data_IF_547522558483
#
_entry.id   IF_547522558483
#
_cell.length_a   1.000
_cell.length_b   1.000
_cell.length_c   1.000
_cell.angle_alpha   90.00
_cell.angle_beta   90.00
_cell.angle_gamma   90.00
#
_symmetry.space_group_name_H-M   'P 1'
#
loop_
_entity.id
_entity.type
_entity.pdbx_description
1 polymer ?
#
# COMPACT_ATOMS: atom_id res chain seq x y z
N UNK A 1 33.37 -6.56 -11.40
CA UNK A 1 31.85 -6.63 -10.97
C UNK A 1 31.27 -5.92 -12.64
N UNK A 2 30.69 -6.97 -13.31
CA UNK A 2 29.54 -5.95 -14.65
C UNK A 2 28.94 -5.41 -14.21
N UNK A 3 28.85 -3.96 -14.70
CA UNK A 3 27.91 -3.09 -14.69
C UNK A 3 26.79 -3.74 -15.09
N UNK A 4 25.72 -3.32 -13.85
CA UNK A 4 24.20 -4.16 -14.70
C UNK A 4 23.96 -2.82 -15.49
N UNK A 5 23.57 -3.36 -16.69
CA UNK A 5 22.64 -1.83 -17.52
C UNK A 5 21.26 -1.87 -17.72
N UNK A 6 20.76 -0.75 -17.24
CA UNK A 6 19.42 -1.02 -17.37
C UNK A 6 18.78 -0.51 -18.86
N UNK A 7 17.35 -0.63 -19.54
CA UNK A 7 16.97 -0.52 -21.08
C UNK A 7 16.96 0.96 -20.33
N UNK A 8 16.70 1.62 -22.23
CA UNK A 8 16.43 2.95 -22.29
C UNK A 8 14.98 3.48 -21.32
N UNK A 9 14.21 2.71 -21.42
CA UNK A 9 12.69 2.46 -20.58
C UNK A 9 13.26 2.94 -19.31
N UNK A 10 13.85 2.46 -18.62
CA UNK A 10 13.94 2.38 -17.01
C UNK A 10 14.43 4.16 -16.84
N UNK A 11 15.50 3.87 -17.75
CA UNK A 11 16.21 5.53 -17.72
C UNK A 11 15.43 6.55 -17.87
N UNK A 12 14.69 6.53 -18.82
CA UNK A 12 13.63 7.41 -19.26
C UNK A 12 12.29 7.31 -17.85
N UNK A 13 12.02 6.43 -17.32
CA UNK A 13 11.26 6.37 -16.12
C UNK A 13 12.35 7.04 -14.50
N UNK A 14 13.20 6.83 -14.71
CA UNK A 14 14.32 7.75 -13.48
C UNK A 14 14.50 9.06 -14.63
N UNK A 15 14.47 9.69 -15.47
CA UNK A 15 14.49 10.76 -15.88
C UNK A 15 13.46 11.63 -15.63
N UNK A 16 11.84 11.09 -15.72
CA UNK A 16 10.84 11.70 -15.39
C UNK A 16 10.44 11.30 -13.91
N UNK A 17 11.08 10.55 -12.73
CA UNK A 17 10.72 10.94 -11.59
C UNK A 17 11.88 11.90 -11.22
N UNK A 18 13.44 11.77 -11.46
CA UNK A 18 14.21 13.24 -11.08
C UNK A 18 13.78 14.42 -11.93
N UNK A 19 12.38 14.85 -12.92
CA UNK A 19 11.91 15.76 -13.54
C UNK A 19 10.61 16.34 -12.34
N UNK A 20 10.18 15.60 -11.37
CA UNK A 20 9.22 16.16 -10.45
C UNK A 20 9.72 15.84 -8.97
N UNK A 21 10.61 14.87 -8.73
CA UNK A 21 11.10 14.58 -7.33
C UNK A 21 11.97 16.32 -6.59
N UNK A 22 11.52 16.90 -5.89
CA UNK A 22 12.61 17.72 -5.47
C UNK A 22 14.04 17.38 -5.20
N UNK A 23 14.42 16.16 -5.38
CA UNK A 23 16.04 16.19 -4.82
C UNK A 23 16.45 15.31 -6.27
N UNK A 24 17.75 14.11 -5.42
CA UNK A 24 17.98 13.14 -6.91
C UNK A 24 17.96 11.95 -6.48
N UNK A 25 16.88 11.06 -7.29
CA UNK A 25 16.68 9.69 -7.13
C UNK A 25 17.93 8.98 -8.38
N UNK A 26 18.20 8.10 -7.79
CA UNK A 26 19.77 7.39 -8.24
C UNK A 26 18.78 5.46 -7.91
N UNK A 27 19.13 4.77 -8.99
CA UNK A 27 19.60 3.36 -8.93
C UNK A 27 20.87 2.60 -9.36
N UNK A 28 20.85 1.74 -8.08
CA UNK A 28 22.03 1.05 -7.69
C UNK A 28 21.03 -0.61 -7.75
N UNK A 29 22.65 -1.20 -8.32
CA UNK A 29 22.16 -3.10 -8.34
C UNK A 29 23.32 -3.15 -7.40
N UNK A 30 23.12 -4.41 -7.14
CA UNK A 30 23.67 -5.68 -6.21
C UNK A 30 24.37 -6.81 -7.29
N UNK A 31 24.40 -7.98 -6.62
CA UNK A 31 24.75 -9.43 -7.73
C UNK A 31 24.25 -10.80 -7.27
N UNK A 32 22.75 -10.16 -6.42
CA UNK A 32 21.77 -11.65 -6.05
C UNK A 32 21.37 -12.30 -7.37
N UNK A 33 20.56 -13.49 -7.80
CA UNK A 33 20.14 -13.94 -8.83
C UNK A 33 19.38 -15.13 -7.92
N UNK A 34 18.39 -14.84 -7.36
CA UNK A 34 17.56 -16.25 -6.94
C UNK A 34 16.42 -16.67 -7.68
N UNK A 35 16.71 -15.91 -9.08
CA UNK A 35 15.53 -16.79 -10.28
C UNK A 35 14.12 -16.90 -10.17
N UNK A 36 13.39 -16.13 -9.68
CA UNK A 36 12.30 -15.56 -9.24
C UNK A 36 12.19 -13.70 -8.74
N UNK A 37 11.01 -13.22 -9.15
CA UNK A 37 10.76 -11.88 -8.78
C UNK A 37 9.64 -11.57 -7.92
N UNK A 38 9.96 -10.69 -6.86
CA UNK A 38 9.48 -10.24 -6.01
C UNK A 38 9.29 -8.88 -5.58
N UNK A 39 8.43 -8.51 -5.18
CA UNK A 39 7.98 -6.62 -4.91
C UNK A 39 8.90 -6.52 -3.50
N UNK A 40 9.28 -7.09 -2.96
CA UNK A 40 10.91 -7.14 -1.39
C UNK A 40 12.22 -6.89 -2.05
N UNK A 41 12.29 -6.85 -3.44
CA UNK A 41 13.60 -7.72 -3.81
C UNK A 41 14.28 -6.24 -3.93
N UNK A 42 13.52 -5.34 -3.05
CA UNK A 42 14.86 -3.70 -3.57
C UNK A 42 14.27 -3.08 -2.22
N UNK A 43 15.21 -1.98 -1.89
CA UNK A 43 15.56 -1.45 -0.68
C UNK A 43 15.76 0.21 -0.95
N UNK A 44 15.20 1.51 -0.30
CA UNK A 44 15.09 2.45 -0.88
C UNK A 44 15.83 3.33 0.70
N UNK A 45 16.87 3.91 0.30
CA UNK A 45 17.95 4.71 1.36
C UNK A 45 17.99 5.85 0.93
N UNK A 46 17.28 7.21 2.02
CA UNK A 46 16.86 8.41 2.01
C UNK A 46 18.08 9.05 2.97
N UNK A 47 18.69 10.02 1.83
CA UNK A 47 19.66 10.72 2.01
C UNK A 47 19.39 12.12 1.98
N UNK A 48 19.82 13.38 2.98
CA UNK A 48 18.89 14.67 2.41
C UNK A 48 19.45 15.11 0.81
N UNK A 49 18.18 15.24 0.37
CA UNK A 49 17.93 15.47 -0.96
C UNK A 49 18.10 14.53 -1.70
N UNK A 50 17.96 13.29 -1.78
CA UNK A 50 19.13 12.61 -2.29
C UNK A 50 17.89 10.91 -2.16
N UNK A 51 17.40 10.20 -2.85
CA UNK A 51 16.67 8.88 -3.09
C UNK A 51 17.90 8.11 -3.54
N UNK A 52 18.43 6.76 -2.60
CA UNK A 52 18.73 5.77 -3.50
C UNK A 52 18.02 4.69 -3.84
N UNK A 53 17.27 3.80 -4.84
CA UNK A 53 16.68 2.84 -5.15
C UNK A 53 17.73 1.74 -5.09
N UNK A 54 18.33 0.51 -4.12
CA UNK A 54 19.17 -0.45 -4.49
C UNK A 54 18.10 -1.61 -4.44
N UNK A 55 18.73 -2.19 -6.05
CA UNK A 55 18.23 -2.93 -6.73
C UNK A 55 18.91 -4.68 -6.02
N UNK A 56 19.20 -5.49 -4.81
CA UNK A 56 19.79 -5.95 -4.28
C UNK A 56 20.08 -7.76 -5.24
N UNK A 57 18.68 -8.18 -5.85
CA UNK A 57 18.83 -8.95 -6.78
C UNK A 57 18.31 -8.80 -8.49
N UNK A 58 19.37 -9.07 -9.20
CA UNK A 58 19.76 -8.86 -10.64
C UNK A 58 18.90 -9.90 -11.47
N UNK A 59 17.73 -10.54 -11.15
CA UNK A 59 17.49 -11.85 -11.80
C UNK A 59 17.04 -11.10 -12.97
N UNK A 60 15.99 -9.83 -12.55
CA UNK A 60 15.35 -9.08 -13.62
C UNK A 60 15.28 -7.54 -12.83
N UNK A 61 16.02 -6.57 -13.33
CA UNK A 61 16.49 -5.63 -12.97
C UNK A 61 15.50 -4.92 -13.82
N UNK A 62 15.45 -4.51 -14.82
CA UNK A 62 14.10 -3.32 -15.30
C UNK A 62 12.96 -4.04 -15.02
N UNK A 63 12.57 -4.99 -14.32
CA UNK A 63 11.47 -4.88 -13.92
C UNK A 63 11.68 -4.43 -12.67
N UNK A 64 12.30 -4.98 -11.59
CA UNK A 64 12.56 -4.27 -10.04
C UNK A 64 12.60 -2.85 -9.62
N UNK A 65 13.61 -2.57 -11.10
CA UNK A 65 13.94 -1.06 -10.87
C UNK A 65 12.48 -0.55 -11.47
N UNK A 66 12.02 -0.52 -12.43
CA UNK A 66 10.42 0.39 -12.78
C UNK A 66 9.56 -0.26 -11.84
N UNK A 67 9.36 -0.86 -11.43
CA UNK A 67 8.52 -1.12 -10.17
C UNK A 67 8.32 0.41 -8.89
N UNK A 68 9.35 0.33 -8.53
CA UNK A 68 9.92 1.13 -7.38
C UNK A 68 9.48 2.79 -8.01
N UNK A 69 9.93 2.58 -9.48
CA UNK A 69 10.15 3.92 -10.26
C UNK A 69 8.89 4.23 -10.39
N UNK A 70 7.97 3.58 -10.74
CA UNK A 70 6.19 3.65 -11.17
C UNK A 70 5.60 3.92 -9.62
N UNK A 71 6.04 3.37 -8.88
CA UNK A 71 5.54 3.36 -7.28
C UNK A 71 5.94 5.19 -6.75
N UNK A 72 7.12 5.65 -6.94
CA UNK A 72 7.60 7.00 -6.89
C UNK A 72 6.82 7.47 -8.13
N UNK A 73 6.55 7.37 -9.19
CA UNK A 73 5.54 8.42 -10.09
C UNK A 73 4.25 8.53 -9.32
N UNK A 74 3.93 7.68 -8.94
CA UNK A 74 2.37 7.34 -8.08
C UNK A 74 2.35 8.40 -6.98
N UNK A 75 3.48 8.14 -6.07
CA UNK A 75 3.59 9.44 -5.07
C UNK A 75 3.45 10.69 -5.57
N UNK A 76 4.26 11.03 -6.45
CA UNK A 76 4.56 12.24 -7.33
C UNK A 76 3.55 12.76 -7.71
N UNK A 77 2.39 12.29 -8.20
CA UNK A 77 1.52 12.02 -9.39
C UNK A 77 0.09 12.19 -7.76
N UNK A 78 0.57 12.12 -6.75
CA UNK A 78 -0.64 12.87 -5.75
C UNK A 78 -1.50 11.64 -5.18
N UNK A 79 -1.04 9.94 -5.57
CA UNK A 79 -1.63 8.76 -4.90
C UNK A 79 -1.32 8.86 -3.59
N UNK A 80 -2.38 8.65 -2.57
CA UNK A 80 -2.88 8.61 -1.01
C UNK A 80 -1.51 7.36 -0.91
N UNK A 81 -0.78 8.33 0.56
CA UNK A 81 0.32 6.88 0.90
C UNK A 81 -0.19 6.31 2.11
N UNK A 82 0.19 5.54 2.55
CA UNK A 82 0.19 4.40 3.68
C UNK A 82 0.95 5.22 4.70
N UNK A 83 0.46 5.38 6.51
CA UNK A 83 1.21 6.13 7.10
C UNK A 83 0.85 5.35 8.72
N UNK A 84 1.96 4.87 9.50
CA UNK A 84 1.27 3.74 10.88
C UNK A 84 1.98 4.72 11.87
N UNK A 85 0.86 5.63 12.70
CA UNK A 85 0.92 6.31 12.99
C UNK A 85 0.34 5.32 14.50
N UNK A 86 -0.10 4.48 14.77
CA UNK A 86 -0.65 3.85 15.85
C UNK A 86 0.23 2.54 16.32
N UNK A 87 0.09 1.83 17.55
CA UNK A 87 0.77 1.05 17.83
C UNK A 87 0.00 0.02 18.82
N UNK A 88 -0.10 -1.04 19.04
CA UNK A 88 -0.74 -2.07 19.74
C UNK A 88 -0.22 -2.12 20.98
N UNK A 89 1.24 -1.81 21.08
CA UNK A 89 2.26 -2.27 22.31
C UNK A 89 3.26 -3.00 22.31
N UNK A 90 2.67 -4.29 21.22
CA UNK A 90 3.27 -5.05 20.92
C UNK A 90 4.42 -5.03 19.33
N UNK A 91 5.34 -4.80 19.53
CA UNK A 91 6.20 -4.44 17.90
C UNK A 91 6.16 -5.99 17.23
N UNK A 92 5.98 -6.85 17.62
CA UNK A 92 5.61 -8.39 16.28
C UNK A 92 4.32 -7.74 15.68
N UNK A 93 3.41 -7.92 16.92
CA UNK A 93 1.80 -7.48 16.00
C UNK A 93 1.94 -6.32 15.35
N UNK A 94 2.43 -5.47 15.83
CA UNK A 94 2.42 -4.14 14.70
C UNK A 94 3.04 -4.35 13.38
N UNK A 95 4.24 -5.07 13.17
CA UNK A 95 5.02 -4.97 12.45
C UNK A 95 4.19 -6.50 11.52
N UNK A 96 3.16 -7.36 11.54
CA UNK A 96 2.61 -7.93 11.19
C UNK A 96 1.85 -7.29 10.38
N UNK A 97 0.61 -6.43 11.42
CA UNK A 97 -0.06 -5.92 10.82
C UNK A 97 0.49 -4.44 9.86
N UNK A 98 1.37 -4.08 10.13
CA UNK A 98 2.24 -2.87 8.96
C UNK A 98 2.42 -4.53 7.32
N UNK A 99 3.13 -4.86 7.78
CA UNK A 99 3.25 -6.08 6.63
C UNK A 99 1.74 -6.27 5.60
N UNK A 100 0.73 -6.87 6.60
CA UNK A 100 -0.29 -7.31 5.99
C UNK A 100 -1.18 -6.05 5.05
N UNK A 101 -1.06 -5.26 5.95
CA UNK A 101 -1.74 -3.92 5.26
C UNK A 101 -1.28 -3.54 4.24
N UNK A 102 0.35 -3.10 4.72
CA UNK A 102 1.10 -2.92 3.03
C UNK A 102 1.04 -3.40 1.62
N UNK A 103 1.59 -4.56 1.79
CA UNK A 103 0.97 -5.85 0.81
C UNK A 103 -0.41 -5.92 0.46
N UNK A 104 -1.94 -5.56 1.07
CA UNK A 104 -2.88 -5.71 0.83
C UNK A 104 -3.06 -4.33 -0.06
N UNK A 105 -2.75 -2.94 0.43
CA UNK A 105 -2.51 -1.72 0.25
C UNK A 105 -1.42 -1.94 -1.03
N UNK A 106 -1.11 -2.42 -1.60
CA UNK A 106 0.04 -2.39 -3.23
C UNK A 106 -0.46 -3.49 -4.19
N UNK A 107 -1.72 -4.46 -3.70
CA UNK A 107 -2.38 -5.10 -4.60
C UNK A 107 -3.09 -4.30 -5.41
N UNK A 108 -3.76 -2.84 -4.87
CA UNK A 108 -4.15 -2.02 -5.17
C UNK A 108 -3.45 -0.77 -6.54
N UNK A 109 -2.02 -1.02 -5.78
CA UNK A 109 -1.22 -0.17 -6.33
C UNK A 109 -0.63 -0.97 -7.75
N UNK A 110 -0.07 -2.28 -7.92
CA UNK A 110 -0.03 -2.99 -8.62
C UNK A 110 -1.00 -2.81 -9.91
N UNK A 111 -2.48 -2.36 -9.65
CA UNK A 111 -2.87 -2.14 -11.37
C UNK A 111 -3.01 -1.14 -11.93
N UNK A 112 -1.87 -0.02 -11.27
CA UNK A 112 -0.94 0.90 -11.99
C UNK A 112 0.18 0.88 -12.87
N UNK A 113 0.62 0.04 -11.45
CA UNK A 113 2.64 -0.32 -11.66
C UNK A 113 2.26 -1.26 -13.16
N UNK A 114 1.31 -2.56 -12.78
CA UNK A 114 1.52 -3.37 -13.81
C UNK A 114 1.33 -3.34 -15.20
N UNK A 115 0.04 -2.35 -15.30
CA UNK A 115 -0.67 -1.93 -16.41
C UNK A 115 0.72 -0.82 -16.82
N UNK A 116 1.47 0.02 -16.08
CA UNK A 116 2.45 0.99 -16.74
C UNK A 116 3.52 0.20 -17.17
N UNK A 117 3.89 -0.58 -16.61
CA UNK A 117 5.08 -2.00 -16.69
C UNK A 117 5.03 -2.07 -18.15
N UNK A 118 3.73 -3.12 -18.40
CA UNK A 118 3.19 -3.53 -19.31
C UNK A 118 3.06 -2.87 -20.53
N UNK A 119 2.51 -1.58 -20.45
CA UNK A 119 2.87 -0.52 -21.35
C UNK A 119 3.91 -0.01 -22.16
N UNK A 120 5.21 -0.34 -21.54
CA UNK A 120 6.25 -0.35 -21.89
C UNK A 120 7.46 -1.71 -22.01
N UNK A 121 5.99 -2.97 -22.11
CA UNK A 121 6.99 -4.58 -22.27
C UNK A 121 8.32 -4.68 -21.26
N UNK A 122 7.95 -4.27 -20.02
CA UNK A 122 8.69 -4.54 -19.34
C UNK A 122 8.39 -5.88 -18.19
N UNK A 123 7.14 -6.41 -19.17
CA UNK A 123 6.54 -7.77 -18.12
C UNK A 123 6.57 -8.53 -19.10
N UNK A 124 7.19 -9.55 -19.60
CA UNK A 124 6.97 -10.87 -20.98
C UNK A 124 6.77 -12.07 -20.03
N UNK A 125 6.65 -13.33 -20.96
CA UNK A 125 6.59 -14.71 -20.42
C UNK A 125 7.18 -14.88 -19.49
N UNK A 126 8.59 -14.87 -19.86
CA UNK A 126 9.90 -15.04 -18.00
C UNK A 126 9.59 -14.34 -17.00
N UNK A 127 9.22 -13.07 -16.99
CA UNK A 127 9.04 -11.94 -15.70
C UNK A 127 7.71 -13.09 -15.35
N UNK A 128 6.78 -13.33 -16.00
CA UNK A 128 5.22 -14.00 -15.58
C UNK A 128 5.65 -15.34 -14.62
N UNK A 129 6.57 -16.23 -15.43
CA UNK A 129 6.74 -17.23 -14.86
C UNK A 129 7.73 -17.27 -13.76
N UNK A 130 8.84 -16.06 -13.49
CA UNK A 130 9.22 -15.80 -12.14
C UNK A 130 8.61 -15.65 -11.49
N UNK A 131 7.45 -14.53 -11.51
CA UNK A 131 6.71 -14.02 -10.85
C UNK A 131 5.78 -15.12 -10.17
N UNK A 132 5.66 -16.27 -10.50
CA UNK A 132 4.93 -17.36 -10.22
C UNK A 132 6.20 -18.16 -9.45
N UNK A 133 7.17 -18.54 -9.68
CA UNK A 133 8.00 -19.00 -8.38
C UNK A 133 7.98 -17.88 -6.92
N UNK A 134 8.14 -16.40 -7.65
CA UNK A 134 8.28 -16.01 -6.27
C UNK A 134 7.37 -15.92 -5.33
N UNK A 135 5.84 -16.18 -5.78
CA UNK A 135 4.96 -16.25 -5.47
C UNK A 135 5.17 -18.02 -4.33
N UNK A 136 5.60 -19.44 -5.04
CA UNK A 136 5.77 -20.50 -4.07
C UNK A 136 6.95 -20.18 -3.38
N UNK A 137 7.88 -19.19 -3.59
CA UNK A 137 9.44 -18.80 -2.65
C UNK A 137 8.58 -18.48 -1.24
N UNK A 138 7.31 -17.20 -1.63
CA UNK A 138 7.05 -16.72 -0.47
C UNK A 138 5.72 -16.92 0.70
N UNK A 139 5.29 -18.31 -0.20
CA UNK A 139 4.17 -18.45 0.76
C UNK A 139 3.75 -20.06 0.58
N UNK A 140 4.06 -20.66 1.42
CA UNK A 140 3.64 -22.39 2.03
C UNK A 140 2.17 -22.75 0.79
N UNK A 141 2.21 -24.02 -0.09
CA UNK A 141 0.52 -24.25 -0.05
C UNK A 141 -0.73 -24.60 0.54
N UNK A 142 -1.52 -24.50 0.41
CA UNK A 142 -2.52 -24.91 1.39
C UNK A 142 -2.51 -26.09 1.79
N UNK A 143 -2.94 -26.41 2.70
CA UNK A 143 -3.07 -28.19 3.13
C UNK A 143 -4.51 -28.42 3.33
N UNK A 144 -4.88 -28.96 2.37
CA UNK A 144 -6.15 -29.42 1.81
C UNK A 144 -6.96 -28.38 2.01
N UNK A 145 -6.82 -27.20 1.55
CA UNK A 145 -7.79 -26.47 1.25
C UNK A 145 -8.18 -25.43 2.40
N UNK A 146 -7.33 -25.45 4.18
CA UNK A 146 -7.97 -25.73 5.13
C UNK A 146 -7.20 -23.60 5.43
N UNK A 147 -8.53 -23.41 6.28
CA UNK A 147 -8.01 -22.26 7.03
C UNK A 147 -6.70 -22.04 7.75
N UNK A 148 -5.90 -21.67 8.03
CA UNK A 148 -5.15 -21.22 9.04
C UNK A 148 -4.47 -20.20 9.15
N UNK A 149 -3.53 -19.92 10.04
CA UNK A 149 -2.90 -18.66 10.49
C UNK A 149 -2.18 -18.00 8.85
N UNK A 150 -1.67 -18.69 8.08
CA UNK A 150 -1.39 -17.96 6.67
C UNK A 150 -2.21 -17.73 5.78
N UNK A 151 -3.41 -18.33 6.00
CA UNK A 151 -4.42 -17.87 4.90
C UNK A 151 -4.74 -16.15 4.39
N UNK A 152 -4.33 -15.69 5.66
CA UNK A 152 -4.51 -13.74 5.44
C UNK A 152 -3.36 -13.36 4.58
N UNK A 153 -2.46 -13.99 4.56
CA UNK A 153 -1.13 -13.21 3.38
C UNK A 153 -1.41 -14.70 2.28
N UNK A 154 -1.88 -15.76 2.11
CA UNK A 154 -1.94 -16.30 1.02
C UNK A 154 -3.48 -15.68 0.00
N UNK A 155 -4.17 -14.96 0.34
CA UNK A 155 -5.62 -14.50 0.58
C UNK A 155 -4.72 -12.91 -0.67
N UNK A 156 -3.88 -11.97 0.06
CA UNK A 156 -3.42 -11.30 -0.46
C UNK A 156 -2.83 -11.21 -1.33
N UNK A 157 -2.10 -12.19 -1.34
CA UNK A 157 -0.88 -12.81 -2.23
C UNK A 157 -1.71 -13.15 -3.74
N UNK A 158 -2.80 -14.22 -3.37
CA UNK A 158 -3.90 -14.56 -4.57
C UNK A 158 -4.50 -13.15 -5.10
N UNK A 159 -4.81 -11.95 -4.36
CA UNK A 159 -5.47 -11.42 -5.09
C UNK A 159 -4.65 -10.39 -5.91
N UNK A 160 -2.79 -9.90 -5.77
CA UNK A 160 -2.00 -9.75 -6.07
C UNK A 160 -2.11 -10.27 -7.62
N UNK A 161 -1.55 -11.53 -7.38
CA UNK A 161 -1.38 -12.76 -8.22
C UNK A 161 -2.35 -12.27 -9.61
N UNK A 162 -3.75 -12.35 -9.01
CA UNK A 162 -5.07 -11.52 -10.24
C UNK A 162 -4.89 -10.44 -11.03
N UNK A 163 -4.22 -9.15 -10.01
CA UNK A 163 -3.81 -8.10 -10.66
C UNK A 163 -2.62 -8.40 -11.53
N UNK A 164 -1.65 -9.01 -10.82
CA UNK A 164 -0.34 -9.05 -12.03
C UNK A 164 -0.39 -9.50 -13.08
N UNK A 165 -1.16 -10.61 -13.29
CA UNK A 165 -1.58 -11.69 -14.30
C UNK A 165 -2.94 -10.87 -15.15
N UNK A 166 -3.42 -10.15 -15.10
CA UNK A 166 -4.74 -9.50 -15.87
C UNK A 166 -5.35 -10.60 -16.63
N UNK A 167 -5.24 -10.70 -17.88
CA UNK A 167 -5.79 -10.85 -18.95
C UNK A 167 -5.22 -12.13 -19.47
N UNK A 168 -3.82 -12.33 -18.98
CA UNK A 168 -3.20 -13.93 -18.90
C UNK A 168 -3.24 -14.39 -17.36
N UNK A 169 -4.05 -14.46 -16.95
CA UNK A 169 -3.78 -15.76 -15.76
C UNK A 169 -4.53 -17.02 -15.80
N UNK A 170 -5.59 -16.91 -17.21
CA UNK A 170 -5.23 -18.25 -17.50
C UNK A 170 -4.14 -19.07 -18.08
N UNK A 171 -3.06 -19.04 -17.93
CA UNK A 171 -1.81 -19.39 -17.99
C UNK A 171 -1.44 -20.13 -16.61
N UNK A 172 -1.65 -19.43 -15.67
CA UNK A 172 -0.91 -19.64 -14.03
C UNK A 172 -2.28 -20.58 -13.33
N UNK A 173 -3.56 -19.75 -13.68
CA UNK A 173 -4.66 -20.20 -12.89
C UNK A 173 -4.99 -22.26 -12.21
N UNK A 174 -5.14 -23.22 -13.41
CA UNK A 174 -4.64 -24.44 -12.56
C UNK A 174 -3.65 -24.14 -11.60
N UNK A 175 -1.94 -23.97 -11.78
CA UNK A 175 -1.44 -24.31 -10.26
C UNK A 175 -1.55 -23.23 -9.59
N UNK A 176 -1.97 -21.82 -9.80
CA UNK A 176 -2.60 -21.19 -8.61
C UNK A 176 -3.86 -22.05 -7.76
N UNK A 177 -4.95 -22.68 -8.29
CA UNK A 177 -5.96 -23.20 -7.95
C UNK A 177 -5.34 -24.51 -7.04
N UNK A 178 -4.58 -25.51 -7.63
CA UNK A 178 -4.08 -26.59 -7.05
C UNK A 178 -2.83 -26.37 -5.50
N UNK A 179 -2.28 -25.06 -5.66
CA UNK A 179 -1.28 -24.78 -4.90
C UNK A 179 -2.56 -23.72 -3.95
N UNK A 180 -3.31 -23.34 -3.83
CA UNK A 180 -3.94 -22.36 -3.33
C UNK A 180 -5.92 -21.92 -3.71
N UNK A 181 -6.74 -22.93 -3.45
CA UNK A 181 -7.86 -23.21 -3.61
C UNK A 181 -8.44 -22.41 -2.86
N UNK A 182 -8.18 -22.39 -1.55
CA UNK A 182 -9.70 -21.74 -0.91
C UNK A 182 -8.91 -20.19 -1.26
N UNK A 183 -7.61 -19.82 -0.79
CA UNK A 183 -7.54 -18.54 -0.90
C UNK A 183 -7.53 -17.74 -2.52
N UNK A 184 -7.11 -19.23 -3.14
CA UNK A 184 -7.33 -18.06 -4.84
C UNK A 184 -9.20 -18.12 -5.30
N UNK A 185 -10.17 -18.99 -4.89
CA UNK A 185 -11.40 -18.98 -4.94
C UNK A 185 -11.82 -17.33 -4.22
N UNK A 186 -11.45 -17.24 -3.29
CA UNK A 186 -12.13 -15.94 -2.28
C UNK A 186 -11.13 -14.86 -2.99
N UNK A 187 -10.22 -14.77 -3.52
CA UNK A 187 -9.39 -13.60 -4.03
C UNK A 187 -10.47 -13.57 -5.45
N UNK A 188 -10.74 -14.48 -6.01
CA UNK A 188 -11.07 -13.81 -7.34
C UNK A 188 -12.76 -13.29 -6.71
N UNK A 189 -13.50 -13.67 -6.02
CA UNK A 189 -14.96 -13.09 -5.78
C UNK A 189 -14.51 -11.69 -4.77
N UNK A 190 -13.20 -11.49 -4.30
CA UNK A 190 -13.04 -10.05 -3.72
C UNK A 190 -12.96 -9.07 -4.81
N UNK A 191 -11.72 -9.87 -5.90
CA UNK A 191 -11.40 -9.10 -6.83
C UNK A 191 -12.38 -8.66 -8.04
N UNK A 192 -13.36 -9.29 -8.50
CA UNK A 192 -14.50 -9.32 -8.83
C UNK A 192 -15.26 -8.02 -8.34
N UNK A 193 -15.55 -8.01 -6.95
CA UNK A 193 -16.32 -7.05 -6.30
C UNK A 193 -15.37 -5.41 -6.36
N UNK A 194 -14.31 -5.79 -6.15
CA UNK A 194 -13.01 -4.33 -6.45
C UNK A 194 -12.73 -3.80 -7.77
N UNK A 195 -13.16 -4.85 -8.78
CA UNK A 195 -12.78 -4.05 -10.49
C UNK A 195 -14.14 -3.94 -11.30
N UNK A 196 -15.36 -3.18 -10.41
CA UNK A 196 -16.07 -2.42 -10.94
C UNK A 196 -15.97 -1.55 -10.68
N UNK A 197 -15.05 -0.76 -10.88
CA UNK A 197 -14.46 0.89 -11.63
C UNK A 197 -13.10 0.37 -11.64
N UNK A 198 -12.14 0.89 -12.36
CA UNK A 198 -10.79 1.32 -12.90
C UNK A 198 -10.23 2.37 -12.00
N UNK A 199 -9.13 2.48 -11.43
CA UNK A 199 -8.41 3.52 -10.78
C UNK A 199 -7.63 4.71 -12.29
N UNK A 200 -8.75 5.86 -12.16
CA UNK A 200 -8.21 7.09 -13.33
C UNK A 200 -7.80 7.94 -12.20
N UNK A 201 -7.80 8.11 -11.02
CA UNK A 201 -7.33 9.62 -10.33
C UNK A 201 -7.17 8.87 -9.13
N UNK A 202 -5.84 9.55 -8.18
CA UNK A 202 -6.06 9.29 -6.92
C UNK A 202 -7.20 9.17 -5.89
N UNK A 203 -7.92 9.83 -6.57
CA UNK A 203 -9.44 9.34 -5.52
C UNK A 203 -10.21 8.38 -5.71
N UNK A 204 -10.26 7.53 -6.84
CA UNK A 204 -10.81 6.14 -7.22
C UNK A 204 -9.55 5.48 -6.65
N UNK A 205 -7.86 5.63 -6.71
CA UNK A 205 -7.19 4.61 -5.59
C UNK A 205 -8.02 4.47 -4.16
N UNK A 206 -7.71 5.67 -3.81
CA UNK A 206 -7.98 5.88 -2.47
C UNK A 206 -9.36 4.84 -1.86
N UNK A 207 -10.49 5.33 -2.89
CA UNK A 207 -11.63 4.29 -2.57
C UNK A 207 -11.35 3.16 -2.94
N UNK A 208 -10.57 2.49 -3.56
CA UNK A 208 -10.66 1.22 -3.76
C UNK A 208 -9.93 0.60 -2.76
N UNK A 209 -8.61 1.29 -2.50
CA UNK A 209 -8.01 0.91 -0.70
C UNK A 209 -8.95 0.71 -0.03
N UNK A 210 -9.81 1.59 0.19
CA UNK A 210 -10.56 1.50 1.80
C UNK A 210 -11.59 0.52 1.38
N UNK A 211 -12.17 -0.17 0.14
CA UNK A 211 -13.15 -1.48 -0.03
C UNK A 211 -12.23 -2.61 0.21
N UNK A 212 -10.51 -2.82 -0.14
CA UNK A 212 -10.39 -4.07 0.09
C UNK A 212 -9.54 -4.12 1.44
N UNK A 213 -9.36 -2.98 2.24
CA UNK A 213 -9.58 -2.94 3.32
C UNK A 213 -10.25 -3.69 4.21
N UNK A 214 -12.02 -3.37 3.79
CA UNK A 214 -13.14 -3.47 4.40
C UNK A 214 -13.66 -5.20 3.79
N UNK A 215 -13.21 -5.59 2.21
CA UNK A 215 -13.49 -6.76 1.67
C UNK A 215 -12.63 -7.96 2.76
N UNK A 216 -11.50 -7.70 3.37
CA UNK A 216 -10.35 -8.68 3.14
C UNK A 216 -11.05 -8.65 5.52
N UNK A 217 -11.16 -7.81 5.88
CA UNK A 217 -11.82 -7.87 6.85
C UNK A 217 -12.90 -8.56 7.24
N UNK A 218 -13.90 -8.27 6.43
CA UNK A 218 -15.32 -9.40 6.09
C UNK A 218 -15.31 -10.52 5.71
N UNK A 219 -14.08 -11.13 5.10
CA UNK A 219 -13.52 -12.27 4.94
C UNK A 219 -12.68 -12.99 6.06
N UNK A 220 -11.69 -12.64 6.64
CA UNK A 220 -11.11 -12.75 7.72
C UNK A 220 -12.05 -13.03 8.71
N UNK A 221 -13.03 -12.14 9.15
CA UNK A 221 -14.17 -12.59 10.07
C UNK A 221 -14.74 -14.02 9.70
N UNK A 222 -15.32 -13.83 8.63
CA UNK A 222 -15.77 -15.40 7.97
C UNK A 222 -15.20 -16.46 8.30
N UNK A 223 -13.55 -16.87 7.85
CA UNK A 223 -12.92 -17.43 7.89
C UNK A 223 -12.44 -17.66 10.00
N UNK A 224 -13.14 -17.18 10.80
CA UNK A 224 -13.09 -17.05 11.89
C UNK A 224 -11.36 -16.51 12.38
N UNK A 225 -10.66 -15.97 11.36
CA UNK A 225 -8.99 -15.35 11.72
C UNK A 225 -9.18 -13.77 12.21
N UNK A 226 -8.35 -13.28 12.72
CA UNK A 226 -8.11 -12.30 13.86
C UNK A 226 -8.76 -11.29 12.04
N UNK A 227 -9.23 -10.16 12.52
CA UNK A 227 -9.37 -8.44 11.41
C UNK A 227 -8.00 -7.90 11.34
N UNK A 228 -8.01 -7.82 9.92
CA UNK A 228 -6.76 -6.23 10.20
C UNK A 228 -6.99 -4.83 10.97
N UNK A 229 -8.16 -4.51 10.87
CA UNK A 229 -9.13 -3.13 11.25
C UNK A 229 -7.66 -2.32 10.73
N UNK A 230 -7.55 -2.78 9.54
CA UNK A 230 -6.61 -1.99 8.55
C UNK A 230 -7.33 -0.35 8.56
N UNK A 231 -8.65 0.20 8.48
CA UNK A 231 -9.50 1.38 8.68
C UNK A 231 -8.88 2.30 9.26
N UNK A 232 -8.74 1.48 10.48
CA UNK A 232 -8.46 2.17 12.08
C UNK A 232 -6.89 2.26 12.44
N UNK A 233 -6.12 1.26 11.74
CA UNK A 233 -4.58 0.78 12.62
C UNK A 233 -3.42 1.74 11.32
N UNK A 234 -3.91 2.07 9.99
CA UNK A 234 -3.89 2.92 9.14
C UNK A 234 -3.95 4.02 9.06
N UNK A 235 -3.07 5.04 8.82
CA UNK A 235 -3.63 6.14 8.07
C UNK A 235 -3.26 6.32 6.85
N UNK A 236 -4.60 6.65 6.01
CA UNK A 236 -4.43 6.86 4.73
C UNK A 236 -4.44 8.35 4.21
N UNK A 237 -3.25 8.68 3.60
CA UNK A 237 -3.53 10.00 2.52
C UNK A 237 -4.92 10.57 2.31
N UNK A 238 -5.12 11.73 2.95
CA UNK A 238 -6.61 12.26 1.90
C UNK A 238 -6.38 13.32 0.62
N UNK A 239 -7.73 12.63 -0.32
CA UNK A 239 -7.71 13.50 -1.36
C UNK A 239 -9.05 14.09 -1.18
N UNK A 240 -8.90 15.83 -0.81
CA UNK A 240 -9.69 17.13 -0.63
C UNK A 240 -10.04 17.58 -1.85
N UNK A 241 -11.80 17.94 -2.24
CA UNK A 241 -11.36 18.86 -3.03
C UNK A 241 -11.17 20.65 -2.79
N UNK A 242 -11.00 21.94 -3.04
CA UNK A 242 -10.71 22.71 -2.75
C UNK A 242 -11.77 22.89 -1.71
N UNK A 243 -13.31 22.90 -2.04
CA UNK A 243 -14.09 23.26 -1.27
C UNK A 243 -14.44 22.33 0.62
N UNK A 244 -13.66 20.88 0.29
CA UNK A 244 -13.60 20.32 1.75
C UNK A 244 -12.27 20.87 2.08
N UNK A 245 -11.18 21.68 1.78
CA UNK A 245 -10.62 22.18 2.42
C UNK A 245 -10.47 23.56 3.38
N UNK A 246 -11.75 23.94 2.86
CA UNK A 246 -12.46 25.29 3.15
C UNK A 246 -13.57 24.77 4.63
N UNK A 247 -14.11 23.12 5.05
CA UNK A 247 -14.71 23.21 5.55
C UNK A 247 -14.04 22.97 7.00
N UNK A 248 -14.74 23.21 8.02
CA UNK A 248 -14.38 22.30 9.72
C UNK A 248 -14.40 21.22 9.48
N UNK A 249 -13.27 20.85 11.00
CA UNK A 249 -13.00 19.91 10.76
C UNK A 249 -13.86 18.81 11.46
N UNK A 250 -14.88 18.90 12.21
CA UNK A 250 -16.05 18.26 12.64
C UNK A 250 -16.91 18.14 11.30
N UNK A 251 -17.03 18.72 10.29
CA UNK A 251 -17.97 18.52 9.38
C UNK A 251 -17.52 17.54 8.50
N UNK A 252 -16.26 17.09 8.19
CA UNK A 252 -15.46 15.88 7.93
C UNK A 252 -14.83 14.82 8.46
N UNK A 253 -14.77 15.37 9.66
CA UNK A 253 -13.97 14.12 10.46
C UNK A 253 -14.47 14.10 11.87
N UNK A 254 -14.57 12.78 12.43
CA UNK A 254 -14.92 12.66 13.92
C UNK A 254 -13.91 12.03 14.41
N UNK A 255 -13.29 12.51 15.48
CA UNK A 255 -12.57 12.17 16.22
C UNK A 255 -13.08 10.76 17.16
N UNK A 256 -12.11 9.49 16.70
CA UNK A 256 -12.29 8.22 17.83
C UNK A 256 -10.90 7.92 18.83
N UNK A 257 -11.32 7.94 20.19
CA UNK A 257 -10.79 7.14 21.14
C UNK A 257 -10.54 5.79 20.77
N UNK A 258 -9.15 5.91 20.33
CA UNK A 258 -8.45 4.33 19.90
C UNK A 258 -8.13 3.44 21.53
N UNK A 259 -8.16 2.38 21.50
CA UNK A 259 -7.51 1.60 22.79
C UNK A 259 -6.05 1.33 22.07
N UNK A 260 -5.73 1.77 21.20
CA UNK A 260 -3.98 2.14 20.19
C UNK A 260 -2.89 3.02 20.88
N UNK A 261 -1.99 2.72 20.82
CA UNK A 261 -1.38 4.07 21.71
C UNK A 261 -0.79 5.07 20.23
N UNK A 262 -0.51 6.23 20.37
CA UNK A 262 -0.01 6.77 19.11
C UNK A 262 2.07 6.68 19.49
N UNK A 263 2.36 6.55 18.42
CA UNK A 263 3.60 6.37 18.27
C UNK A 263 5.30 6.85 18.66
N UNK A 264 4.31 8.20 18.14
CA UNK A 264 5.58 9.55 18.51
C UNK A 264 5.24 9.87 20.08
N UNK A 265 4.51 10.14 20.47
CA UNK A 265 4.55 10.42 21.95
C UNK A 265 3.99 8.77 23.85
N UNK A 266 4.03 8.03 22.58
CA UNK A 266 3.55 6.60 23.06
C UNK A 266 2.25 6.97 24.44
N UNK A 267 1.79 8.09 24.00
CA UNK A 267 0.09 8.01 24.36
C UNK A 267 -1.06 7.61 23.89
N UNK A 268 -2.03 7.50 24.62
CA UNK A 268 -3.26 7.38 24.18
C UNK A 268 -3.52 7.59 22.50
N UNK A 269 -4.04 7.13 21.59
CA UNK A 269 -4.06 7.47 20.19
C UNK A 269 -5.95 8.32 20.31
N UNK A 270 -6.03 9.45 19.32
CA UNK A 270 -6.66 10.27 19.03
C UNK A 270 -7.05 10.20 17.30
N UNK A 271 -8.27 9.57 16.84
CA UNK A 271 -7.90 9.14 15.65
C UNK A 271 -9.07 9.81 14.59
N UNK A 272 -8.91 10.48 13.75
CA UNK A 272 -9.78 11.33 12.83
C UNK A 272 -9.93 10.76 11.77
N UNK A 273 -11.38 9.87 12.09
CA UNK A 273 -12.16 9.17 10.96
C UNK A 273 -12.82 9.92 9.91
N UNK A 274 -12.64 9.68 8.75
CA UNK A 274 -13.69 10.20 7.89
C UNK A 274 -15.29 10.03 7.85
N UNK A 275 -15.81 10.97 8.24
CA UNK A 275 -17.65 10.72 8.46
C UNK A 275 -18.24 10.14 7.22
N UNK A 276 -17.88 10.60 6.08
CA UNK A 276 -17.88 9.30 4.62
C UNK A 276 -17.54 7.89 4.78
N UNK A 277 -16.30 7.54 4.96
CA UNK A 277 -15.92 6.40 4.83
C UNK A 277 -14.98 5.61 6.04
N UNK A 278 -15.46 6.35 7.04
CA UNK A 278 -14.71 5.92 8.40
C UNK A 278 -13.35 5.44 8.53
N UNK A 279 -12.28 6.11 7.33
CA UNK A 279 -11.17 5.74 7.22
C UNK A 279 -10.16 6.44 8.35
N UNK A 280 -8.97 5.80 8.94
CA UNK A 280 -8.71 7.19 9.64
C UNK A 280 -7.15 7.84 8.45
N UNK A 281 -7.63 9.00 8.55
CA UNK A 281 -7.01 10.38 7.88
C UNK A 281 -5.83 10.84 8.72
N UNK A 282 -5.99 10.86 10.11
CA UNK A 282 -5.13 11.30 10.68
C UNK A 282 -4.56 11.22 12.24
N UNK A 283 -3.48 10.52 12.88
CA UNK A 283 -3.80 10.50 14.13
C UNK A 283 -3.27 11.71 15.59
N UNK A 284 -3.92 12.39 16.06
CA UNK A 284 -3.52 13.54 16.77
C UNK A 284 -2.83 12.21 18.23
N UNK A 285 -1.90 12.87 19.06
CA UNK A 285 -1.49 12.29 20.40
C UNK A 285 -2.62 12.89 21.59
N UNK A 286 -2.21 12.30 22.88
CA UNK A 286 -3.20 13.11 24.20
C UNK A 286 -2.25 14.29 24.19
N UNK A 287 -3.48 15.61 24.39
CA UNK A 287 -2.99 16.87 24.31
C UNK A 287 -2.24 16.62 26.18
N UNK A 288 -1.22 17.73 25.99
CA UNK A 288 -0.18 17.46 27.30
C UNK A 288 -0.68 19.01 27.64
N UNK A 289 -0.05 20.20 26.83
CA UNK A 289 -0.44 21.70 27.19
C UNK A 289 -1.73 22.05 27.90
N UNK A 290 -2.96 21.37 27.44
CA UNK A 290 -4.30 22.25 27.54
C UNK A 290 -5.28 21.17 28.12
N UNK A 291 -6.87 21.19 28.79
CA UNK A 291 -7.62 20.32 28.99
C UNK A 291 -7.84 19.55 27.63
N UNK A 292 -8.47 18.42 27.48
CA UNK A 292 -8.71 17.26 26.30
C UNK A 292 -10.19 18.05 25.84
N UNK A 293 -11.20 17.89 26.98
CA UNK A 293 -12.48 19.15 26.03
C UNK A 293 -12.21 20.25 25.28
N UNK A 294 -11.16 21.05 25.70
CA UNK A 294 -10.58 22.67 25.12
C UNK A 294 -9.98 22.18 23.61
N UNK A 295 -9.13 21.49 23.90
CA UNK A 295 -8.36 20.89 22.57
C UNK A 295 -8.80 20.54 21.48
N UNK A 296 -9.64 19.62 22.08
CA UNK A 296 -10.96 18.95 21.18
C UNK A 296 -11.96 19.91 20.39
N UNK A 297 -12.50 20.73 20.99
CA UNK A 297 -13.20 21.80 20.39
C UNK A 297 -12.69 22.83 19.79
N UNK A 298 -10.99 23.20 20.20
CA UNK A 298 -10.24 24.24 19.27
C UNK A 298 -10.46 23.42 17.88
N UNK A 299 -9.59 21.91 17.79
CA UNK A 299 -9.48 21.17 17.12
C UNK A 299 -10.62 21.00 15.65
N UNK A 300 -12.14 20.47 16.44
CA UNK A 300 -12.84 20.85 15.93
C UNK A 300 -13.43 21.65 14.59
N UNK A 301 -13.04 23.34 15.26
CA UNK A 301 -13.23 24.17 15.07
C UNK A 301 -12.70 25.23 13.64
N UNK A 302 -10.88 24.30 13.66
CA UNK A 302 -9.83 24.34 12.83
C UNK A 302 -10.62 24.00 11.54
N UNK A 303 -10.12 24.80 10.50
CA UNK A 303 -10.20 24.71 9.03
C UNK A 303 -9.36 23.31 9.04
N UNK A 304 -10.13 22.63 7.99
CA UNK A 304 -9.50 21.42 7.51
C UNK A 304 -7.84 21.55 6.63
N UNK A 305 -7.90 22.57 6.15
CA UNK A 305 -6.56 23.12 5.31
C UNK A 305 -5.33 23.35 6.22
N UNK A 306 -5.75 24.44 7.15
CA UNK A 306 -5.18 25.02 8.66
C UNK A 306 -4.50 23.88 9.09
N UNK A 307 -5.49 23.18 9.59
CA UNK A 307 -5.38 21.72 10.65
C UNK A 307 -4.48 20.92 10.41
N UNK A 308 -4.14 20.37 8.53
CA UNK A 308 -3.49 19.42 8.23
C UNK A 308 -2.54 20.00 7.87
N UNK A 309 -2.23 21.14 7.53
CA UNK A 309 -0.85 22.17 7.55
C UNK A 309 -0.24 22.09 8.62
N UNK A 310 -1.37 22.58 9.76
CA UNK A 310 -0.04 22.96 11.17
C UNK A 310 0.59 21.01 11.36
N UNK A 311 -0.21 20.18 11.10
CA UNK A 311 0.22 18.76 11.92
C UNK A 311 1.26 17.96 11.00
N UNK A 312 1.50 18.66 9.96
CA UNK A 312 2.46 18.69 8.55
C UNK A 312 1.89 16.76 8.08
N UNK A 313 0.12 16.84 7.96
CA UNK A 313 -0.27 15.58 7.49
C UNK A 313 -0.21 15.78 5.94
N UNK A 314 0.22 15.16 5.19
CA UNK A 314 0.46 15.01 3.99
C UNK A 314 -1.28 14.51 3.01
N UNK A 315 -1.29 15.50 2.10
CA UNK A 315 -2.99 15.59 1.33
C UNK A 315 -2.64 15.90 -0.34
N UNK A 316 -3.31 15.57 -0.93
CA UNK A 316 -3.80 15.79 -2.17
C UNK A 316 -4.77 16.62 -2.39
N UNK A 317 -5.41 17.55 -3.38
CA UNK A 317 -6.43 17.84 -4.24
C UNK A 317 -6.67 17.20 -5.40
N UNK A 318 -8.34 17.34 -5.57
CA UNK A 318 -8.66 17.47 -6.86
C UNK A 318 -9.22 17.63 -7.38
#
# INVERSE_FOLDING_TARGET
MSEVTVSDTVKSLLEEVNASFPGEVRLSFGDEKAGYVRHDQSQQYHEDGKLLIKVNDITAPDYTASHELIHMLMILKGFPQLYFQLSTGEEDTDNQLMFLITELYDVIAHEVVVAEQRRHYLIDDEIEEEFFKGILDAVEPEKDGAVDGFSAIRLIMMMDAITFYGEYLGRFEDRLIENYPTAYQTAQTIMKKLNQRTITTPFDFRRKVIKAFTLVDEQLKEWGLPELHALEFATLGSVFSERQLRLSVKQLFQIFHSDLHEKAQDTRGFVGLGISDQQNAFVVPTPSDKPSDEYFRELYAKNVKEFFEEMQMPYTIR
#
